data_IF_746888326009
#
_entry.id   IF_746888326009
#
_cell.length_a   1.000
_cell.length_b   1.000
_cell.length_c   1.000
_cell.angle_alpha   90.00
_cell.angle_beta   90.00
_cell.angle_gamma   90.00
#
_symmetry.space_group_name_H-M   'P 1'
#
loop_
_entity.id
_entity.type
_entity.pdbx_description
1 polymer ?
#
# COMPACT_ATOMS: atom_id res chain seq x y z
N UNK A 1 1.95 3.13 -8.00
CA UNK A 1 3.22 2.13 -7.42
C UNK A 1 1.66 1.06 -6.93
N UNK A 2 2.46 0.20 -6.62
CA UNK A 2 1.81 -1.21 -5.37
C UNK A 2 2.20 -1.38 -4.54
N UNK A 3 1.30 -1.31 -3.40
CA UNK A 3 2.04 -1.48 -2.17
C UNK A 3 0.85 -3.02 -1.74
N UNK A 4 1.25 -4.05 -0.72
CA UNK A 4 0.72 -5.17 -0.58
C UNK A 4 0.81 -5.24 1.21
N UNK A 5 -0.63 -4.97 1.78
CA UNK A 5 -0.69 -5.02 3.28
C UNK A 5 -0.92 -5.98 3.42
N UNK A 6 0.17 -6.73 4.35
CA UNK A 6 -0.24 -8.39 4.72
C UNK A 6 0.68 -8.68 6.13
N UNK A 7 -0.28 -9.58 7.06
CA UNK A 7 0.08 -9.89 8.50
C UNK A 7 1.07 -11.17 8.31
N UNK A 8 0.95 -11.66 6.85
CA UNK A 8 2.24 -12.99 7.22
C UNK A 8 3.20 -12.49 6.26
N UNK A 9 4.60 -12.42 6.52
CA UNK A 9 5.39 -11.79 5.83
C UNK A 9 5.46 -12.96 4.21
N UNK A 10 5.11 -12.19 3.00
CA UNK A 10 5.36 -13.29 1.61
C UNK A 10 6.78 -12.62 1.46
N UNK A 11 7.50 -13.81 0.84
CA UNK A 11 8.79 -13.24 0.19
C UNK A 11 8.66 -12.50 -1.13
N UNK A 12 8.79 -11.53 -1.42
CA UNK A 12 8.30 -10.56 -2.44
C UNK A 12 9.07 -9.78 -2.78
N UNK A 13 9.20 -9.20 -4.38
CA UNK A 13 10.03 -7.97 -4.73
C UNK A 13 9.10 -6.68 -4.61
N UNK A 14 7.86 -6.97 -4.24
CA UNK A 14 7.10 -5.52 -3.97
C UNK A 14 6.84 -5.26 -2.21
N UNK A 15 6.85 -3.67 -2.21
CA UNK A 15 7.14 -3.35 -0.87
C UNK A 15 5.79 -3.71 -0.37
N UNK A 16 5.69 -4.20 1.01
CA UNK A 16 5.21 -4.93 2.03
C UNK A 16 4.36 -3.73 2.92
N UNK A 17 3.40 -3.78 3.63
CA UNK A 17 3.12 -3.43 4.60
C UNK A 17 2.89 -4.20 5.44
N UNK A 18 3.41 -4.50 6.53
CA UNK A 18 3.36 -5.56 7.89
C UNK A 18 3.34 -4.72 9.33
N UNK A 19 2.45 -5.28 10.20
CA UNK A 19 2.45 -4.49 11.24
C UNK A 19 3.21 -5.26 12.48
N UNK A 20 4.83 -4.42 12.24
CA UNK A 20 5.94 -4.67 12.67
C UNK A 20 6.79 -3.57 13.14
N UNK A 21 7.80 -3.34 13.79
CA UNK A 21 8.22 -2.10 14.32
C UNK A 21 9.83 -1.85 13.85
N UNK A 22 10.03 -3.42 13.38
CA UNK A 22 11.46 -3.51 13.04
C UNK A 22 12.00 -4.04 11.74
N UNK A 23 11.56 -3.34 10.84
CA UNK A 23 12.18 -3.09 9.24
C UNK A 23 13.92 -3.09 9.10
N UNK A 24 14.34 -3.79 8.87
CA UNK A 24 15.48 -3.77 7.94
C UNK A 24 15.46 -3.67 6.30
N UNK A 25 14.85 -4.30 5.92
CA UNK A 25 14.62 -4.68 5.03
C UNK A 25 13.52 -3.92 3.67
N UNK A 26 14.17 -3.21 2.99
CA UNK A 26 13.48 -1.98 1.94
C UNK A 26 12.51 -2.44 1.14
N UNK A 27 11.76 -3.98 0.80
CA UNK A 27 10.90 -4.35 0.77
C UNK A 27 10.11 -4.44 1.77
N UNK A 28 10.07 -4.15 3.14
CA UNK A 28 8.76 -3.83 4.27
C UNK A 28 8.69 -2.75 4.47
N UNK A 29 7.66 -2.03 4.49
CA UNK A 29 7.07 -0.48 5.33
C UNK A 29 6.51 -1.14 6.70
N UNK A 30 7.14 -0.93 7.51
CA UNK A 30 6.49 -0.91 8.79
C UNK A 30 4.88 0.10 8.94
N UNK A 31 4.36 -0.94 9.39
CA UNK A 31 2.54 0.05 9.55
C UNK A 31 2.83 -0.29 11.41
N UNK A 32 2.79 0.97 11.82
CA UNK A 32 2.63 1.78 13.30
C UNK A 32 1.26 2.34 13.54
N UNK A 33 1.34 2.20 15.07
CA UNK A 33 0.10 2.31 15.66
C UNK A 33 0.56 3.51 16.55
N UNK A 34 0.17 4.10 17.65
CA UNK A 34 -0.22 5.24 18.53
C UNK A 34 0.67 4.48 19.52
N UNK A 35 2.35 3.79 19.19
CA UNK A 35 3.48 3.17 20.29
C UNK A 35 4.35 3.76 19.89
N UNK A 36 5.12 4.59 21.21
CA UNK A 36 6.02 5.79 21.12
C UNK A 36 7.32 5.08 20.33
N UNK A 37 7.87 3.71 21.35
CA UNK A 37 8.79 2.90 20.72
C UNK A 37 9.04 1.90 19.86
N UNK A 38 7.79 1.47 19.62
CA UNK A 38 7.82 0.86 17.77
C UNK A 38 7.60 2.25 17.14
N UNK A 39 7.07 3.12 17.11
CA UNK A 39 7.36 4.85 16.22
C UNK A 39 9.13 4.84 15.92
N UNK A 40 9.64 5.16 17.06
CA UNK A 40 10.81 5.26 17.37
C UNK A 40 12.09 4.20 16.44
N UNK A 41 11.81 2.97 16.48
CA UNK A 41 12.09 1.83 16.02
C UNK A 41 11.97 1.81 14.79
N UNK A 42 10.76 1.91 14.53
CA UNK A 42 9.96 1.69 12.82
C UNK A 42 11.06 2.56 11.87
N UNK A 43 11.32 3.73 12.42
CA UNK A 43 11.28 5.32 12.17
C UNK A 43 12.86 5.65 11.75
N UNK A 44 13.74 5.03 12.64
CA UNK A 44 14.98 4.86 12.81
C UNK A 44 15.45 3.76 11.73
N UNK A 45 15.16 2.45 12.02
CA UNK A 45 15.24 1.55 10.62
C UNK A 45 14.72 1.43 9.21
N UNK A 46 13.40 1.89 9.42
CA UNK A 46 12.92 1.86 7.73
C UNK A 46 13.70 2.60 6.61
N UNK A 47 13.95 1.81 5.87
CA UNK A 47 14.61 2.35 4.32
C UNK A 47 13.40 2.90 3.23
N UNK A 48 12.09 2.24 3.19
CA UNK A 48 11.56 2.70 2.17
C UNK A 48 10.40 4.05 2.88
N UNK A 49 10.26 3.75 4.02
CA UNK A 49 9.17 4.16 4.64
C UNK A 49 8.37 3.89 5.59
N UNK A 50 7.40 4.85 6.70
CA UNK A 50 7.42 3.91 7.75
C UNK A 50 5.36 4.39 7.59
N UNK A 51 4.16 3.67 7.39
CA UNK A 51 2.82 3.44 7.29
C UNK A 51 2.14 3.59 8.86
N UNK A 52 1.83 5.12 8.80
CA UNK A 52 1.28 5.50 10.54
C UNK A 52 -0.39 5.08 10.43
N UNK A 53 -0.92 4.50 11.50
CA UNK A 53 -2.09 4.53 11.50
C UNK A 53 -2.80 4.99 12.67
N UNK A 54 -3.35 6.52 12.31
CA UNK A 54 -3.54 7.35 13.56
C UNK A 54 -4.12 8.67 12.64
N UNK A 55 -5.47 9.08 13.63
CA UNK A 55 -5.92 10.21 13.37
C UNK A 55 -5.01 11.75 14.08
N UNK A 56 -3.81 11.41 14.63
CA UNK A 56 -3.59 12.63 15.54
C UNK A 56 -2.64 13.15 14.83
N UNK A 57 -2.52 14.40 14.65
CA UNK A 57 -1.24 15.03 14.37
C UNK A 57 0.02 15.26 15.30
N UNK A 58 -0.19 14.94 16.12
CA UNK A 58 1.07 14.77 16.99
C UNK A 58 2.06 13.79 16.43
N UNK A 59 1.49 12.35 16.03
CA UNK A 59 2.31 11.44 15.75
C UNK A 59 2.95 11.92 14.27
N UNK A 60 2.02 12.35 13.78
CA UNK A 60 2.78 12.76 11.92
C UNK A 60 3.50 13.35 12.56
N UNK A 61 3.81 14.53 12.84
CA UNK A 61 4.48 15.39 13.60
C UNK A 61 5.93 14.76 13.98
N UNK A 62 5.55 14.23 14.88
CA UNK A 62 6.58 13.37 15.58
C UNK A 62 7.82 12.36 14.82
N UNK A 63 6.78 11.66 13.51
CA UNK A 63 7.46 11.02 12.89
C UNK A 63 8.29 11.46 11.82
N UNK A 64 7.53 12.92 11.23
CA UNK A 64 8.38 13.74 10.59
C UNK A 64 9.84 14.30 11.18
N UNK A 65 9.74 14.88 12.59
CA UNK A 65 11.18 15.27 13.29
C UNK A 65 12.04 14.12 13.19
N UNK A 66 11.61 12.90 13.50
CA UNK A 66 12.50 12.35 14.21
C UNK A 66 12.99 11.75 12.85
N UNK A 67 12.43 11.98 11.68
CA UNK A 67 12.93 11.32 10.26
C UNK A 67 12.49 12.18 9.08
N UNK A 68 12.95 13.37 8.83
CA UNK A 68 12.52 14.19 7.69
C UNK A 68 12.34 14.43 6.32
N UNK A 69 13.33 12.79 6.23
CA UNK A 69 13.83 12.44 4.85
C UNK A 69 12.66 11.36 4.44
N UNK A 70 12.24 10.95 5.25
CA UNK A 70 11.47 9.39 5.45
C UNK A 70 9.93 9.04 4.79
N UNK A 71 9.71 8.89 3.66
CA UNK A 71 8.06 8.84 3.26
C UNK A 71 7.36 8.06 4.11
N UNK A 72 6.18 8.96 4.74
CA UNK A 72 5.26 8.61 5.86
C UNK A 72 4.23 8.35 4.70
N UNK A 73 3.43 6.89 5.18
CA UNK A 73 2.11 6.43 4.51
C UNK A 73 1.05 6.83 6.00
N UNK A 74 0.16 7.81 5.40
CA UNK A 74 -0.55 8.22 6.75
C UNK A 74 -2.04 7.24 6.15
N UNK A 75 -2.17 6.31 7.09
CA UNK A 75 -3.91 5.20 7.18
C UNK A 75 -3.91 6.20 8.14
N UNK A 76 -5.51 7.06 7.83
CA UNK A 76 -6.76 7.51 9.11
C UNK A 76 -7.21 8.81 8.06
N UNK A 77 -8.57 9.36 8.56
CA UNK A 77 -9.06 10.67 7.98
C UNK A 77 -8.20 12.31 8.38
N UNK A 78 -6.71 12.04 8.88
CA UNK A 78 -6.18 13.01 9.46
C UNK A 78 -5.60 13.78 7.86
N UNK A 79 -6.44 15.31 7.72
CA UNK A 79 -5.98 16.07 6.64
C UNK A 79 -4.57 16.92 6.61
N UNK A 80 -4.25 16.04 7.08
CA UNK A 80 -2.24 16.10 7.16
C UNK A 80 -1.80 16.05 5.69
N UNK A 81 -1.47 17.15 4.94
CA UNK A 81 -0.22 17.32 4.04
C UNK A 81 1.32 17.52 4.42
N UNK A 82 1.97 16.61 3.21
CA UNK A 82 3.49 17.40 3.41
C UNK A 82 4.54 16.60 2.62
N UNK A 83 5.44 16.87 1.90
CA UNK A 83 6.35 17.01 0.93
C UNK A 83 6.40 15.13 0.76
N UNK A 84 6.92 14.85 2.29
CA UNK A 84 6.86 13.26 2.45
C UNK A 84 5.89 12.54 2.68
N UNK A 85 4.35 12.91 2.71
CA UNK A 85 3.33 12.74 3.91
C UNK A 85 2.43 11.70 2.72
N UNK A 86 2.01 10.78 2.57
CA UNK A 86 1.67 10.24 1.63
C UNK A 86 0.55 9.87 2.12
N UNK A 87 -1.23 10.53 2.19
CA UNK A 87 -2.25 9.82 2.44
C UNK A 87 -2.72 8.27 1.86
N UNK A 88 -3.16 7.57 2.60
CA UNK A 88 -4.10 5.99 2.46
C UNK A 88 -5.36 6.32 2.62
N UNK A 89 -6.16 6.61 1.09
CA UNK A 89 -8.01 6.26 1.66
C UNK A 89 -8.38 4.84 1.39
N UNK A 90 -9.55 5.00 1.89
CA UNK A 90 -10.54 3.17 1.52
C UNK A 90 -10.30 3.85 0.15
N UNK A 91 -10.56 2.41 -0.65
CA UNK A 91 -11.13 2.87 -2.26
C UNK A 91 -12.66 3.69 -2.17
N UNK A 92 -13.37 3.08 -1.32
CA UNK A 92 -15.15 2.97 -1.19
C UNK A 92 -14.88 4.77 -1.03
N UNK A 93 -13.81 5.46 -0.42
CA UNK A 93 -14.02 6.77 -0.20
C UNK A 93 -13.28 7.91 -1.06
N UNK A 94 -13.58 7.28 -2.33
CA UNK A 94 -12.73 8.20 -3.68
C UNK A 94 -12.83 9.24 -3.42
N UNK A 95 -11.66 9.96 -3.67
CA UNK A 95 -11.53 11.92 -3.53
C UNK A 95 -10.54 12.01 -4.43
N UNK A 96 -10.91 11.77 -5.49
CA UNK A 96 -9.23 12.50 -6.38
C UNK A 96 -7.90 11.31 -7.02
N UNK A 97 -6.97 12.09 -7.71
CA UNK A 97 -5.64 11.61 -7.33
C UNK A 97 -4.82 10.87 -5.96
N UNK A 98 -4.71 9.67 -6.18
CA UNK A 98 -4.08 9.43 -4.32
C UNK A 98 -3.78 7.66 -4.43
N UNK A 99 -3.46 7.55 -3.41
CA UNK A 99 -3.31 5.75 -2.88
C UNK A 99 -4.14 5.81 -2.30
N UNK A 100 -4.95 4.62 -2.63
CA UNK A 100 -5.98 3.95 -2.00
C UNK A 100 -5.64 2.81 -1.65
N UNK A 101 -6.49 2.53 -0.53
CA UNK A 101 -6.34 0.70 0.07
C UNK A 101 -7.79 0.12 -0.26
N UNK A 102 -7.58 -1.06 -0.53
CA UNK A 102 -8.43 -1.88 -1.38
C UNK A 102 -8.48 -3.30 -0.55
N UNK A 103 -9.29 -3.62 -0.13
CA UNK A 103 -9.62 -4.76 0.97
C UNK A 103 -9.77 -6.04 0.00
N UNK A 104 -10.29 -5.57 -1.36
CA UNK A 104 -10.68 -7.13 -1.89
C UNK A 104 -11.06 -6.51 -3.42
N UNK A 105 -11.44 -7.36 -4.27
CA UNK A 105 -11.35 -7.09 -5.57
C UNK A 105 -12.51 -6.38 -5.96
N UNK A 106 -13.47 -6.53 -5.37
CA UNK A 106 -14.90 -5.41 -5.31
C UNK A 106 -14.64 -3.90 -5.43
N UNK A 107 -14.05 -3.43 -4.12
CA UNK A 107 -13.78 -2.28 -4.03
C UNK A 107 -12.38 -2.14 -4.89
N UNK A 108 -11.62 -3.06 -5.22
CA UNK A 108 -10.86 -2.88 -6.72
C UNK A 108 -11.37 -1.84 -8.05
N UNK A 109 -12.56 -2.60 -8.15
CA UNK A 109 -13.86 -2.34 -9.61
C UNK A 109 -14.33 -1.39 -8.94
N UNK A 110 -14.55 -0.51 -7.64
CA UNK A 110 -14.77 0.50 -7.50
C UNK A 110 -13.86 1.79 -7.92
N UNK A 111 -12.62 1.04 -8.70
CA UNK A 111 -11.39 2.10 -8.56
C UNK A 111 -11.26 2.30 -9.88
N UNK A 112 -12.08 1.68 -11.04
CA UNK A 112 -12.13 1.16 -12.20
C UNK A 112 -12.17 3.02 -13.43
N UNK A 113 -11.51 2.97 -13.99
CA UNK A 113 -11.35 4.09 -14.98
C UNK A 113 -11.14 5.32 -14.05
N UNK A 114 -10.78 5.33 -13.03
CA UNK A 114 -10.27 6.51 -12.18
C UNK A 114 -9.06 6.83 -11.62
N UNK A 115 -8.39 7.81 -11.41
CA UNK A 115 -6.41 8.29 -12.11
C UNK A 115 -6.62 8.18 -10.29
N UNK A 116 -6.22 6.72 -10.31
CA UNK A 116 -5.60 6.13 -8.99
C UNK A 116 -3.52 6.36 -9.20
N UNK A 117 -2.68 7.30 -8.24
CA UNK A 117 -1.54 6.83 -8.52
C UNK A 117 -1.49 6.15 -7.71
N UNK A 118 -1.65 4.97 -7.32
CA UNK A 118 -1.11 3.95 -6.24
C UNK A 118 -2.35 3.04 -5.29
N UNK A 119 -2.14 1.83 -5.15
CA UNK A 119 -2.68 0.98 -4.54
C UNK A 119 -1.75 0.39 -3.08
N UNK A 120 -2.93 0.07 -2.25
CA UNK A 120 -2.20 -0.62 -1.30
C UNK A 120 -3.21 -1.93 -0.81
N UNK A 121 -3.07 -3.36 -1.76
CA UNK A 121 -3.63 -4.55 -1.29
C UNK A 121 -4.14 -5.10 -0.36
N UNK A 122 -5.19 -5.63 0.28
CA UNK A 122 -5.35 -6.44 1.44
C UNK A 122 -4.83 -7.48 1.18
N UNK A 123 -3.66 -8.49 1.30
CA UNK A 123 -3.26 -9.79 0.58
C UNK A 123 -4.73 -10.73 1.37
N UNK A 124 -5.32 -10.55 2.43
CA UNK A 124 -6.16 -11.20 2.81
C UNK A 124 -7.77 -11.51 1.98
N UNK A 125 -8.34 -10.23 0.97
CA UNK A 125 -9.19 -10.14 0.33
C UNK A 125 -8.56 -10.58 -1.24
N UNK A 126 -7.67 -11.12 -1.46
CA UNK A 126 -7.26 -11.25 -2.74
C UNK A 126 -7.15 -12.53 -2.86
N UNK A 127 -7.44 -13.48 -3.98
CA UNK A 127 -6.92 -14.79 -3.97
C UNK A 127 -4.95 -15.12 -4.38
N UNK A 128 -4.67 -16.25 -3.07
CA UNK A 128 -3.47 -15.91 -3.71
C UNK A 128 -2.30 -15.63 -5.01
N UNK A 129 -3.55 -17.02 -5.88
CA UNK A 129 -2.97 -16.54 -7.22
C UNK A 129 -2.80 -15.69 -8.10
N UNK A 130 -3.81 -14.46 -7.71
CA UNK A 130 -3.76 -13.55 -8.12
C UNK A 130 -2.57 -12.05 -7.71
N UNK A 131 -2.42 -13.03 -6.24
CA UNK A 131 -1.51 -11.83 -5.64
C UNK A 131 0.01 -12.46 -6.15
N UNK A 132 0.08 -13.72 -6.55
CA UNK A 132 1.25 -14.13 -6.94
C UNK A 132 1.95 -13.22 -8.38
N UNK A 133 0.37 -13.66 -9.32
CA UNK A 133 1.13 -12.87 -10.34
C UNK A 133 1.53 -11.30 -9.92
N UNK A 134 0.88 -10.57 -9.53
CA UNK A 134 0.96 -9.33 -8.94
C UNK A 134 2.38 -8.74 -8.34
N UNK A 135 2.83 -10.06 -7.50
CA UNK A 135 4.19 -10.12 -6.80
C UNK A 135 5.63 -10.61 -8.31
N UNK A 136 5.33 -11.22 -9.16
CA UNK A 136 6.11 -11.65 -10.18
C UNK A 136 5.82 -10.62 -11.53
N UNK A 137 5.39 -9.22 -11.10
CA UNK A 137 5.08 -8.32 -11.99
C UNK A 137 4.26 -8.96 -13.28
N UNK A 138 3.77 -9.86 -13.19
CA UNK A 138 3.18 -11.08 -14.34
C UNK A 138 1.55 -10.80 -14.65
N UNK A 139 0.74 -9.63 -14.13
CA UNK A 139 -0.48 -9.14 -13.85
C UNK A 139 -0.56 -8.98 -15.39
N UNK A 140 -1.37 -9.25 -16.37
CA UNK A 140 -1.27 -8.36 -17.96
C UNK A 140 -2.80 -8.36 -17.91
N UNK A 141 -2.69 -6.96 -19.26
CA UNK A 141 -4.11 -7.03 -19.25
C UNK A 141 -4.08 -7.07 -20.57
N UNK A 142 -4.77 -7.79 -21.93
CA UNK A 142 -4.88 -7.68 -22.83
C UNK A 142 -5.60 -6.59 -23.41
N UNK A 143 -4.72 -5.38 -23.10
CA UNK A 143 -5.22 -4.01 -23.51
C UNK A 143 -3.86 -2.99 -23.46
N UNK A 144 -3.42 -2.20 -24.96
CA UNK A 144 -2.80 -1.34 -25.16
C UNK A 144 -2.86 -0.22 -24.26
N UNK A 145 -2.35 0.07 -23.05
CA UNK A 145 -2.34 1.15 -22.23
C UNK A 145 -3.21 1.17 -20.53
N UNK A 146 -3.77 -0.69 -20.88
CA UNK A 146 -4.53 -0.21 -19.29
C UNK A 146 -3.79 0.50 -18.10
N UNK A 147 -4.52 1.28 -17.29
CA UNK A 147 -3.78 1.89 -16.10
C UNK A 147 -3.83 0.94 -15.50
N UNK A 148 -3.44 1.35 -14.13
CA UNK A 148 -2.88 -0.13 -12.68
C UNK A 148 -4.27 -0.50 -12.39
N UNK A 149 -5.12 0.17 -12.48
CA UNK A 149 -6.97 -0.82 -11.63
C UNK A 149 -6.72 -2.13 -12.77
N UNK A 150 -6.59 -1.52 -13.85
CA UNK A 150 -7.35 -2.19 -15.21
C UNK A 150 -6.84 -3.31 -15.14
N UNK A 151 -5.10 -3.56 -15.11
CA UNK A 151 -4.36 -4.48 -14.65
C UNK A 151 -4.58 -5.54 -13.88
N UNK A 152 -4.87 -4.78 -12.94
CA UNK A 152 -5.51 -5.58 -11.73
C UNK A 152 -6.71 -6.50 -11.08
N UNK A 153 -7.32 -5.88 -12.07
CA UNK A 153 -8.54 -6.54 -12.42
C UNK A 153 -9.01 -7.35 -13.33
N UNK A 154 -7.69 -7.42 -14.36
CA UNK A 154 -8.10 -8.69 -15.44
C UNK A 154 -8.00 -10.04 -15.39
N UNK A 155 -8.60 -10.83 -15.49
CA UNK A 155 -9.06 -11.95 -14.97
C UNK A 155 -7.81 -13.21 -15.15
N UNK A 156 -6.43 -13.51 -14.29
CA UNK A 156 -5.52 -14.20 -14.17
C UNK A 156 -6.40 -15.74 -15.15
N UNK A 157 -7.47 -16.05 -14.96
CA UNK A 157 -7.61 -17.63 -15.39
C UNK A 157 -7.79 -17.50 -17.14
N UNK A 158 -8.19 -16.11 -17.80
CA UNK A 158 -8.59 -15.84 -19.19
C UNK A 158 -6.88 -16.22 -19.68
N UNK A 159 -5.53 -15.65 -18.84
CA UNK A 159 -4.53 -16.10 -19.60
C UNK A 159 -3.72 -17.31 -19.20
N UNK A 160 -4.09 -18.19 -18.50
CA UNK A 160 -4.17 -19.61 -18.30
C UNK A 160 -4.56 -20.80 -19.26
N UNK A 161 -5.58 -20.17 -19.60
CA UNK A 161 -6.83 -21.33 -20.53
C UNK A 161 -5.96 -21.05 -22.28
N UNK A 162 -5.31 -19.78 -22.23
CA UNK A 162 -4.28 -19.61 -23.56
C UNK A 162 -3.21 -20.19 -23.86
N UNK A 163 -2.56 -20.79 -22.87
CA UNK A 163 -1.24 -21.72 -22.30
C UNK A 163 -1.47 -23.00 -23.12
#
# INVERSE_FOLDING_TARGET
MILIYSEKVLGVDIPQVVPLCDALDAKIIPLVGEDLDCLHRAVKKAVAGVALRTGKRLWVALARELRPDLTIYLWGPAPIRGKNIVPIRPASAYAGPGFYYVRDRDELRGLRGKEVLGLLLDARGFDPYTLELVIKGRATCGCDGCGLVERLLCEPYREVEVL
#
